data_IF_786506203289
#
_entry.id   IF_786506203289
#
_cell.length_a   1.000
_cell.length_b   1.000
_cell.length_c   1.000
_cell.angle_alpha   90.00
_cell.angle_beta   90.00
_cell.angle_gamma   90.00
#
_symmetry.space_group_name_H-M   'P 1'
#
loop_
_entity.id
_entity.type
_entity.pdbx_description
1 polymer ?
#
# COMPACT_ATOMS: atom_id res chain seq x y z
N UNK A 1 -0.78 -18.89 -3.19
CA UNK A 1 -1.92 -18.00 -4.00
C UNK A 1 -2.03 -16.83 -3.34
N UNK A 2 -1.81 -15.73 -4.41
CA UNK A 2 -1.69 -14.25 -3.78
C UNK A 2 -2.86 -13.77 -3.25
N UNK A 3 -2.78 -13.03 -2.21
CA UNK A 3 -4.35 -12.29 -1.66
C UNK A 3 -3.92 -10.84 -1.34
N UNK A 4 -4.63 -9.82 -1.88
CA UNK A 4 -4.78 -8.68 -1.57
C UNK A 4 -5.69 -7.59 -0.72
N UNK A 5 -5.96 -6.76 -0.13
CA UNK A 5 -6.51 -6.01 0.74
C UNK A 5 -6.54 -4.56 0.81
N UNK A 6 -7.46 -3.98 -0.04
CA UNK A 6 -7.43 -2.52 0.65
C UNK A 6 -8.83 -1.81 0.61
N UNK A 7 -8.96 -0.59 1.56
CA UNK A 7 -10.18 0.01 1.23
C UNK A 7 -10.13 1.04 1.44
N UNK A 8 -10.91 2.29 1.18
CA UNK A 8 -11.17 3.52 0.88
C UNK A 8 -11.20 4.54 2.21
N UNK A 9 -10.92 3.89 3.28
CA UNK A 9 -11.25 3.73 4.86
C UNK A 9 -9.57 3.85 5.42
N UNK A 10 -9.60 4.04 7.09
CA UNK A 10 -8.65 3.61 8.05
C UNK A 10 -8.88 2.27 8.05
N UNK A 11 -8.08 1.05 8.29
CA UNK A 11 -6.41 1.94 8.56
C UNK A 11 -5.50 2.09 7.22
N UNK A 12 -6.60 1.80 6.26
CA UNK A 12 -5.88 1.68 4.96
C UNK A 12 -5.18 3.41 4.08
N UNK A 13 -6.27 4.14 4.64
CA UNK A 13 -5.92 5.72 3.87
C UNK A 13 -5.68 6.09 4.86
N UNK A 14 -4.82 6.86 5.30
CA UNK A 14 -4.44 7.90 6.25
C UNK A 14 -3.99 9.10 5.82
N UNK A 15 -4.79 10.19 6.02
CA UNK A 15 -4.46 11.81 5.82
C UNK A 15 -3.08 12.09 6.89
N UNK A 16 -1.94 12.65 6.36
CA UNK A 16 -1.75 13.28 7.22
C UNK A 16 -1.22 15.06 6.68
N UNK A 17 -1.05 15.73 7.66
CA UNK A 17 -1.06 17.15 7.31
C UNK A 17 -0.40 17.89 5.93
N UNK A 18 0.36 17.07 5.30
CA UNK A 18 0.99 17.01 4.23
C UNK A 18 1.40 15.89 3.24
N UNK A 19 0.26 14.79 3.50
CA UNK A 19 1.00 13.18 3.19
C UNK A 19 -0.35 12.73 2.70
N UNK A 20 -0.64 11.42 1.84
CA UNK A 20 -1.34 10.73 2.19
C UNK A 20 -1.10 9.40 1.70
N UNK A 21 -1.16 8.61 3.20
CA UNK A 21 0.16 7.58 3.04
C UNK A 21 -1.67 6.13 2.71
N UNK A 22 -1.58 5.60 1.83
CA UNK A 22 -2.00 4.24 1.15
C UNK A 22 -1.02 3.25 1.33
N UNK A 23 -1.85 2.04 2.52
CA UNK A 23 -1.34 0.92 2.54
C UNK A 23 -2.29 -0.14 1.71
N UNK A 24 -1.21 -1.25 1.10
CA UNK A 24 -1.71 -2.72 0.72
C UNK A 24 -1.61 -3.58 1.66
N UNK A 25 -2.56 -4.50 2.24
CA UNK A 25 -2.21 -5.71 2.90
C UNK A 25 -2.28 -6.80 1.81
N UNK A 26 -1.07 -7.91 2.27
CA UNK A 26 -0.78 -9.10 1.31
C UNK A 26 -0.41 -10.20 2.10
N UNK A 27 -1.19 -11.19 1.68
CA UNK A 27 -0.55 -12.69 2.04
C UNK A 27 -0.66 -13.24 1.04
N UNK A 28 0.44 -14.41 1.29
CA UNK A 28 0.49 -15.33 0.37
C UNK A 28 1.90 -15.94 0.71
N UNK A 29 2.25 -17.45 0.02
CA UNK A 29 3.69 -18.10 0.19
C UNK A 29 4.81 -17.68 -0.28
N UNK A 30 4.17 -17.04 -1.82
CA UNK A 30 5.00 -16.10 -2.37
C UNK A 30 4.79 -14.89 -2.53
N UNK A 31 5.10 -13.58 -2.38
CA UNK A 31 4.78 -12.19 -1.76
C UNK A 31 5.70 -11.56 -2.89
N UNK A 32 5.78 -10.77 -3.99
CA UNK A 32 6.11 -9.89 -4.77
C UNK A 32 7.00 -9.32 -4.10
N UNK A 33 8.24 -9.12 -4.85
CA UNK A 33 9.46 -8.23 -4.71
C UNK A 33 8.82 -6.82 -4.70
N UNK A 34 8.40 -6.71 -5.56
CA UNK A 34 8.13 -5.70 -5.95
C UNK A 34 6.35 -5.15 -6.23
N UNK A 35 5.75 -3.90 -5.76
CA UNK A 35 4.72 -3.08 -5.72
C UNK A 35 4.40 -1.54 -6.07
N UNK A 36 4.07 -1.52 -7.14
CA UNK A 36 3.68 0.05 -7.51
C UNK A 36 2.29 0.61 -7.20
N UNK A 37 1.77 1.56 -6.72
CA UNK A 37 0.51 2.68 -6.45
C UNK A 37 1.19 3.28 -7.95
N UNK A 38 0.07 3.05 -8.52
CA UNK A 38 -0.60 3.95 -10.11
C UNK A 38 -1.80 4.79 -9.32
N UNK A 39 -1.57 6.13 -9.86
CA UNK A 39 -2.22 7.01 -9.68
C UNK A 39 -2.44 8.59 -10.22
N UNK A 40 -3.12 9.25 -10.43
CA UNK A 40 -3.24 10.34 -11.03
C UNK A 40 -2.79 11.72 -10.56
N UNK A 41 -2.40 12.92 -11.13
CA UNK A 41 -2.07 13.52 -10.49
C UNK A 41 -2.06 14.93 -11.69
N UNK A 42 -2.83 16.14 -11.64
CA UNK A 42 -3.18 17.16 -12.34
C UNK A 42 -3.37 16.55 -14.10
N UNK A 43 -4.30 15.07 -14.31
CA UNK A 43 -4.48 15.07 -15.25
C UNK A 43 -2.77 13.90 -15.72
N UNK A 44 -1.93 13.92 -14.93
CA UNK A 44 -0.61 13.17 -15.19
C UNK A 44 -0.69 11.69 -14.35
N UNK A 45 -0.32 10.83 -15.11
CA UNK A 45 0.06 9.23 -14.47
C UNK A 45 1.21 9.61 -13.26
N UNK A 46 1.09 9.31 -12.62
CA UNK A 46 2.33 9.13 -11.46
C UNK A 46 2.34 7.32 -11.21
N UNK A 47 3.83 7.13 -10.61
CA UNK A 47 4.05 5.44 -10.22
C UNK A 47 4.92 5.68 -9.06
N UNK A 48 4.15 5.05 -7.73
CA UNK A 48 4.81 5.27 -6.67
C UNK A 48 5.49 3.50 -6.06
N UNK A 49 6.42 3.48 -5.56
CA UNK A 49 7.06 2.06 -5.38
C UNK A 49 6.33 2.16 -3.60
N UNK A 50 5.35 0.86 -3.67
CA UNK A 50 5.22 0.82 -1.95
C UNK A 50 6.38 0.23 -1.39
N UNK A 51 6.64 0.72 0.20
CA UNK A 51 7.32 0.25 0.80
C UNK A 51 6.71 -1.04 1.84
N UNK A 52 7.80 -1.88 2.06
CA UNK A 52 7.04 -3.20 2.56
C UNK A 52 7.80 -2.64 4.58
N UNK A 53 6.50 -2.68 5.27
CA UNK A 53 6.52 -2.39 6.55
C UNK A 53 7.23 -3.25 7.34
N UNK A 54 8.08 -3.43 8.59
CA UNK A 54 8.52 -4.31 9.74
C UNK A 54 7.45 -4.77 10.31
N UNK A 55 5.95 -3.95 10.45
CA UNK A 55 5.46 -3.90 11.33
C UNK A 55 4.14 -5.06 10.47
N UNK A 56 3.96 -6.63 11.13
CA UNK A 56 3.11 -7.45 10.57
C UNK A 56 1.75 -6.64 10.53
N UNK A 57 0.65 -6.91 9.50
CA UNK A 57 -0.71 -6.26 9.79
C UNK A 57 -1.42 -8.02 10.41
N UNK A 58 -2.34 -7.28 10.38
CA UNK A 58 -3.85 -8.06 11.69
C UNK A 58 -3.67 -9.32 10.46
N UNK A 59 -3.75 -10.56 11.33
CA UNK A 59 -3.66 -11.66 10.93
C UNK A 59 -2.59 -12.31 10.13
N UNK A 60 -1.76 -11.90 10.11
CA UNK A 60 0.28 -12.34 9.49
C UNK A 60 0.41 -12.05 8.53
N UNK A 61 -0.39 -10.79 8.17
CA UNK A 61 -0.56 -10.37 6.52
C UNK A 61 1.39 -9.44 6.44
N UNK A 62 1.49 -9.04 5.48
CA UNK A 62 2.67 -8.35 4.80
C UNK A 62 2.29 -6.54 4.93
N UNK A 63 2.69 -5.75 5.61
CA UNK A 63 2.19 -4.37 5.10
C UNK A 63 3.01 -3.49 4.54
N UNK A 64 2.37 -2.84 2.94
CA UNK A 64 3.10 -2.33 2.40
C UNK A 64 2.68 -0.48 2.15
N UNK A 65 3.62 0.42 1.88
CA UNK A 65 2.62 1.49 2.00
C UNK A 65 3.45 2.21 0.95
N UNK A 66 2.66 3.70 0.39
CA UNK A 66 2.86 4.38 -0.41
C UNK A 66 2.74 5.89 -0.11
N UNK A 67 3.80 6.98 -0.35
CA UNK A 67 4.15 8.23 0.03
C UNK A 67 4.12 8.55 -0.81
N UNK A 68 3.33 9.76 -1.16
CA UNK A 68 3.04 10.71 -3.00
C UNK A 68 4.05 11.99 -1.91
#
# INVERSE_FOLDING_TARGET
MLNAWHLPVTPFIQKREQSLVITLWLAGDDLPEKVILRGEKDNEEISLAMTRQKTRAPGGRCRLESHP
#
